data_IF_229743411185
#
_entry.id   IF_229743411185
#
_cell.length_a   1.000
_cell.length_b   1.000
_cell.length_c   1.000
_cell.angle_alpha   90.00
_cell.angle_beta   90.00
_cell.angle_gamma   90.00
#
_symmetry.space_group_name_H-M   'P 1'
#
loop_
_entity.id
_entity.type
_entity.pdbx_description
1 polymer ?
#
# COMPACT_ATOMS: atom_id res chain seq x y z
N UNK A 1 -14.66 8.47 -18.13
CA UNK A 1 -13.82 9.24 -18.66
C UNK A 1 -13.15 8.88 -19.81
N UNK A 2 -13.61 9.48 -21.11
CA UNK A 2 -12.76 8.63 -22.06
C UNK A 2 -11.23 9.28 -22.34
N UNK A 3 -10.50 7.88 -22.35
CA UNK A 3 -9.07 8.08 -22.67
C UNK A 3 -8.56 8.11 -23.89
N UNK A 4 -8.94 9.23 -24.73
CA UNK A 4 -7.91 9.86 -26.13
C UNK A 4 -7.13 9.15 -27.00
N UNK A 5 -6.99 8.01 -27.07
CA UNK A 5 -5.65 7.20 -27.68
C UNK A 5 -5.20 7.93 -28.66
N UNK A 6 -4.52 9.12 -28.79
CA UNK A 6 -3.26 9.33 -29.91
C UNK A 6 -2.37 9.74 -29.49
N UNK A 7 -1.79 8.32 -29.43
CA UNK A 7 -0.15 8.36 -29.20
C UNK A 7 0.75 7.19 -30.16
N UNK A 8 1.35 7.58 -31.33
CA UNK A 8 1.78 6.87 -32.40
C UNK A 8 2.51 5.83 -31.71
N UNK A 9 2.35 4.65 -32.63
CA UNK A 9 3.67 3.53 -32.76
C UNK A 9 4.74 3.21 -32.20
N UNK A 10 4.40 2.75 -30.87
CA UNK A 10 5.60 1.31 -30.70
C UNK A 10 4.47 0.32 -29.87
N UNK A 11 3.91 -0.28 -31.16
CA UNK A 11 3.34 -1.85 -30.43
C UNK A 11 4.96 -2.54 -30.46
N UNK A 12 5.27 -2.85 -29.39
CA UNK A 12 6.03 -3.90 -28.89
C UNK A 12 4.74 -4.91 -28.13
N UNK A 13 3.92 -5.47 -28.90
CA UNK A 13 2.91 -6.57 -28.89
C UNK A 13 4.13 -7.63 -27.82
N UNK A 14 3.37 -7.35 -26.25
CA UNK A 14 4.55 -8.44 -25.62
C UNK A 14 4.27 -9.80 -26.01
N UNK A 15 4.82 -10.12 -25.99
CA UNK A 15 5.17 -12.06 -26.61
C UNK A 15 4.02 -12.53 -25.82
N UNK A 16 3.19 -13.50 -26.17
CA UNK A 16 2.20 -14.39 -25.93
C UNK A 16 2.74 -15.10 -24.30
N UNK A 17 3.76 -14.79 -24.37
CA UNK A 17 4.74 -15.71 -22.76
C UNK A 17 4.83 -14.91 -22.18
N UNK A 18 5.16 -13.27 -22.72
CA UNK A 18 5.88 -12.25 -21.98
C UNK A 18 4.01 -11.75 -21.07
N UNK A 19 3.27 -11.62 -21.56
CA UNK A 19 1.99 -11.45 -21.13
C UNK A 19 1.39 -12.87 -20.02
N UNK A 20 1.45 -13.87 -20.37
CA UNK A 20 1.10 -15.24 -19.18
C UNK A 20 2.13 -15.04 -18.05
N UNK A 21 3.46 -14.52 -18.03
CA UNK A 21 4.54 -14.06 -17.22
C UNK A 21 3.95 -13.00 -16.61
N UNK A 22 3.51 -11.97 -16.76
CA UNK A 22 2.70 -10.87 -15.99
C UNK A 22 1.37 -11.10 -15.65
N UNK A 23 0.82 -12.01 -16.10
CA UNK A 23 -0.55 -12.17 -15.16
C UNK A 23 -0.14 -13.31 -14.08
N UNK A 24 0.89 -14.18 -14.49
CA UNK A 24 1.01 -15.08 -12.85
C UNK A 24 1.61 -13.80 -12.05
N UNK A 25 2.29 -13.08 -12.34
CA UNK A 25 2.91 -12.37 -11.47
C UNK A 25 1.83 -11.29 -10.98
N UNK A 26 0.90 -10.81 -11.61
CA UNK A 26 -0.13 -10.36 -10.78
C UNK A 26 -1.25 -11.16 -10.33
N UNK A 27 -1.56 -12.51 -10.43
CA UNK A 27 -2.29 -13.63 -9.81
C UNK A 27 -1.46 -13.63 -8.40
N UNK A 28 -0.31 -13.50 -8.45
CA UNK A 28 0.99 -14.03 -7.34
C UNK A 28 0.83 -12.77 -6.26
N UNK A 29 0.76 -11.47 -7.25
CA UNK A 29 0.42 -10.43 -5.91
C UNK A 29 -0.56 -10.13 -5.44
N UNK A 30 -1.68 -10.62 -6.46
CA UNK A 30 -3.16 -10.30 -5.95
C UNK A 30 -3.04 -11.57 -4.62
N UNK A 31 -2.89 -12.51 -4.77
CA UNK A 31 -3.00 -13.72 -3.68
C UNK A 31 -1.77 -13.60 -2.36
N UNK A 32 -0.86 -12.72 -2.54
CA UNK A 32 -0.25 -12.16 -1.49
C UNK A 32 -1.38 -11.32 -0.63
N UNK A 33 -1.93 -10.55 -1.80
CA UNK A 33 -3.21 -9.03 -0.51
C UNK A 33 -3.65 -9.67 -0.49
N UNK A 34 -4.35 -10.91 -0.59
CA UNK A 34 -5.16 -11.82 -0.17
C UNK A 34 -5.14 -12.20 1.14
N UNK A 35 -3.99 -12.58 1.70
CA UNK A 35 -4.12 -13.04 2.80
C UNK A 35 -4.24 -12.53 3.91
N UNK A 36 -3.39 -11.22 3.77
CA UNK A 36 -4.00 -9.78 4.72
C UNK A 36 -4.53 -8.67 4.43
N UNK A 37 -5.21 -7.98 4.38
CA UNK A 37 -6.02 -7.03 3.65
C UNK A 37 -5.07 -5.72 4.01
N UNK A 38 -4.99 -4.50 3.31
CA UNK A 38 -4.39 -4.05 3.02
C UNK A 38 -4.19 -2.73 4.72
N UNK A 39 -5.78 -2.87 5.26
CA UNK A 39 -5.78 -2.34 6.50
C UNK A 39 -5.14 -3.16 7.41
N UNK A 40 -5.25 -4.35 7.09
CA UNK A 40 -4.69 -5.31 8.12
C UNK A 40 -3.30 -5.33 8.46
N UNK A 41 -2.61 -5.25 7.44
CA UNK A 41 -0.85 -4.72 7.10
C UNK A 41 -0.41 -3.31 7.40
N UNK A 42 -1.53 -2.46 7.26
CA UNK A 42 -1.15 -0.88 7.67
C UNK A 42 -1.38 -1.01 9.16
N UNK A 43 -2.45 -1.46 9.68
CA UNK A 43 -2.33 -1.80 11.27
C UNK A 43 -1.62 -2.53 12.03
N UNK A 44 -1.28 -3.59 11.23
CA UNK A 44 -0.13 -3.74 11.88
C UNK A 44 1.54 -3.24 12.52
N UNK A 45 1.49 -3.08 10.59
CA UNK A 45 2.76 -1.74 10.98
C UNK A 45 3.02 -0.48 11.89
N UNK A 46 1.29 0.12 11.57
CA UNK A 46 1.25 1.06 12.94
C UNK A 46 1.40 0.33 14.28
N UNK A 47 1.00 -0.55 14.70
CA UNK A 47 1.30 -1.14 15.63
C UNK A 47 2.81 -1.51 16.29
N UNK A 48 3.54 -1.99 15.83
CA UNK A 48 4.73 -2.19 15.34
C UNK A 48 5.45 -0.62 15.75
N UNK A 49 5.17 0.33 15.16
CA UNK A 49 6.09 1.77 15.37
C UNK A 49 5.55 2.18 16.58
N UNK A 50 4.25 2.38 16.93
CA UNK A 50 3.74 2.48 18.30
C UNK A 50 4.53 2.04 18.79
N UNK A 51 4.60 0.56 19.02
CA UNK A 51 4.92 -0.16 20.27
C UNK A 51 6.83 0.39 20.42
N UNK A 52 7.62 0.76 19.22
CA UNK A 52 8.83 1.37 19.48
C UNK A 52 9.44 2.92 19.68
N UNK A 53 8.53 3.46 19.32
CA UNK A 53 7.76 5.24 19.88
C UNK A 53 7.27 4.16 21.03
N UNK A 54 6.77 5.21 22.38
CA UNK A 54 5.87 4.53 23.65
C UNK A 54 7.07 3.15 24.80
N UNK A 55 8.43 2.76 23.71
CA UNK A 55 9.33 2.44 24.60
C UNK A 55 9.82 3.14 25.10
N UNK A 56 10.35 2.79 26.76
CA UNK A 56 11.20 3.35 27.66
C UNK A 56 12.26 3.89 27.86
N UNK A 57 12.80 3.25 26.40
CA UNK A 57 14.34 3.84 26.02
C UNK A 57 14.79 3.97 24.96
N UNK A 58 13.39 4.59 24.32
CA UNK A 58 13.81 5.42 23.02
C UNK A 58 14.60 7.04 23.62
N UNK A 59 15.60 7.18 23.07
CA UNK A 59 16.38 8.30 23.22
C UNK A 59 16.01 8.81 21.92
N UNK A 60 16.35 10.44 22.24
CA UNK A 60 16.47 11.57 21.20
C UNK A 60 15.07 11.58 20.43
N UNK A 61 13.98 10.85 20.71
CA UNK A 61 12.26 11.54 20.47
C UNK A 61 11.48 11.75 21.27
N UNK A 62 11.15 13.33 21.13
CA UNK A 62 11.00 14.26 22.02
C UNK A 62 8.90 13.82 21.99
N UNK A 63 8.66 13.66 23.43
CA UNK A 63 6.98 13.36 23.45
C UNK A 63 6.29 14.09 22.35
N UNK A 64 6.62 15.04 21.71
CA UNK A 64 5.79 16.19 20.63
C UNK A 64 6.12 15.50 19.22
N UNK A 65 7.45 14.85 18.92
CA UNK A 65 7.64 13.89 17.74
C UNK A 65 6.71 12.77 18.06
N UNK A 66 6.69 11.95 18.84
CA UNK A 66 6.00 10.91 19.36
C UNK A 66 4.38 11.15 18.82
N UNK A 67 4.11 11.93 19.27
CA UNK A 67 2.27 12.91 19.03
C UNK A 67 2.13 13.05 17.26
N UNK A 68 3.42 13.36 16.55
CA UNK A 68 3.45 14.11 15.49
C UNK A 68 3.40 12.22 14.24
N UNK A 69 3.97 11.62 14.89
CA UNK A 69 4.12 10.30 14.14
C UNK A 69 3.53 9.91 14.48
N UNK A 70 2.60 9.48 15.30
CA UNK A 70 0.93 8.54 15.74
C UNK A 70 0.18 9.18 14.89
N UNK A 71 -0.24 10.81 15.31
CA UNK A 71 -1.03 10.93 13.64
C UNK A 71 -0.67 11.01 12.25
N UNK A 72 0.51 10.78 11.67
CA UNK A 72 0.52 10.33 10.18
C UNK A 72 0.19 9.11 10.03
N UNK A 73 0.29 8.16 11.15
CA UNK A 73 -0.22 6.76 11.24
C UNK A 73 -1.21 6.31 10.89
N UNK A 74 -2.07 7.22 11.90
CA UNK A 74 -3.68 7.71 11.72
C UNK A 74 -4.33 7.78 10.51
N UNK A 75 -3.39 9.19 9.86
CA UNK A 75 -3.76 9.28 8.40
C UNK A 75 -3.38 8.33 7.76
N UNK A 76 -2.51 7.53 7.55
CA UNK A 76 -2.23 6.46 6.82
C UNK A 76 -3.15 5.35 6.50
N UNK A 77 -3.41 4.71 8.36
CA UNK A 77 -4.70 3.98 8.37
C UNK A 77 -6.40 4.55 7.48
N UNK A 78 -6.55 5.98 7.66
CA UNK A 78 -7.91 6.41 7.42
C UNK A 78 -7.41 5.93 5.91
N UNK A 79 -6.54 6.84 5.00
CA UNK A 79 -6.22 6.51 3.63
C UNK A 79 -6.16 5.05 3.11
N UNK A 80 -5.84 4.20 3.56
CA UNK A 80 -5.75 2.84 3.26
C UNK A 80 -7.52 2.24 3.33
N UNK A 81 -7.90 2.61 4.83
CA UNK A 81 -9.16 2.10 4.42
C UNK A 81 -10.37 2.64 3.34
N UNK A 82 -10.01 3.62 3.01
CA UNK A 82 -10.65 4.70 2.29
C UNK A 82 -10.36 3.99 0.68
N UNK A 83 -9.01 3.58 0.74
CA UNK A 83 -8.50 3.15 -0.76
C UNK A 83 -9.46 1.74 -0.87
N UNK A 84 -9.37 0.62 0.15
CA UNK A 84 -9.95 -0.61 0.17
C UNK A 84 -11.49 -0.50 0.43
N UNK A 85 -12.38 0.41 0.60
CA UNK A 85 -13.20 0.54 0.80
C UNK A 85 -14.03 0.73 -1.08
N UNK A 86 -13.34 2.37 -1.77
CA UNK A 86 -13.24 2.39 -2.94
C UNK A 86 -13.36 1.59 -4.12
N UNK A 87 -12.78 0.74 -3.85
CA UNK A 87 -12.78 -0.61 -4.47
C UNK A 87 -14.40 -1.83 -4.62
N UNK A 88 -15.12 -0.91 -4.77
CA UNK A 88 -16.77 -2.05 -4.90
C UNK A 88 -17.15 -1.20 -6.73
N UNK A 89 -16.60 -1.12 -7.65
CA UNK A 89 -17.44 -0.82 -9.05
C UNK A 89 -17.07 -2.41 -9.93
#
# INVERSE_FOLDING_TARGET
MFINAKSANAQNTLSEAEAQMLMQQHETVKEFFRRDSSVEIVNSLNTLVETFLFAEDLDNVTPEMRVHIANQLRVVTLITELGEMMVKC
#
